data_IF_107273657147
#
_entry.id   IF_107273657147
#
_cell.length_a   1.000
_cell.length_b   1.000
_cell.length_c   1.000
_cell.angle_alpha   90.00
_cell.angle_beta   90.00
_cell.angle_gamma   90.00
#
_symmetry.space_group_name_H-M   'P 1'
#
loop_
_entity.id
_entity.type
_entity.pdbx_description
1 polymer ?
#
# COMPACT_ATOMS: atom_id res chain seq x y z
N UNK A 1 32.49 -5.29 21.89
CA UNK A 1 31.64 -4.28 21.67
C UNK A 1 29.35 -5.04 21.23
N UNK A 2 29.44 -4.68 22.26
CA UNK A 2 27.94 -4.94 22.32
C UNK A 2 27.56 -4.57 20.90
N UNK A 3 26.44 -5.66 20.11
CA UNK A 3 25.61 -5.53 18.82
C UNK A 3 24.62 -4.72 19.22
N UNK A 4 24.12 -3.44 18.41
CA UNK A 4 22.81 -3.02 18.33
C UNK A 4 21.91 -3.88 18.13
N UNK A 5 20.65 -3.79 18.57
CA UNK A 5 19.55 -4.70 18.10
C UNK A 5 19.13 -3.69 16.93
N UNK A 6 19.12 -4.10 15.38
CA UNK A 6 18.68 -3.07 14.02
C UNK A 6 17.38 -3.47 14.26
N UNK A 7 16.27 -1.98 13.90
CA UNK A 7 15.15 -1.56 14.08
C UNK A 7 14.79 -1.62 12.60
N UNK A 8 13.66 -1.54 12.13
CA UNK A 8 12.55 -1.57 10.95
C UNK A 8 10.98 -1.56 11.13
N UNK A 9 10.92 -0.95 10.27
CA UNK A 9 9.17 -1.15 9.80
C UNK A 9 8.57 -1.94 8.69
N UNK A 10 7.61 -2.83 9.00
CA UNK A 10 7.09 -3.55 8.18
C UNK A 10 5.63 -3.05 7.82
N UNK A 11 5.35 -3.30 6.57
CA UNK A 11 4.12 -2.61 6.29
C UNK A 11 3.62 -1.45 5.87
N UNK A 12 2.49 -0.71 5.84
CA UNK A 12 2.28 0.59 5.27
C UNK A 12 2.44 1.56 7.14
N UNK A 13 3.03 2.70 6.47
CA UNK A 13 3.25 3.86 7.88
C UNK A 13 1.89 4.74 7.45
N UNK A 14 1.46 5.44 8.00
CA UNK A 14 0.30 6.61 8.05
C UNK A 14 0.42 7.32 6.67
N UNK A 15 -0.23 7.92 5.77
CA UNK A 15 -0.69 8.48 4.68
C UNK A 15 -1.08 9.71 5.36
N UNK A 16 -1.08 10.86 4.22
CA UNK A 16 -1.45 12.17 4.04
C UNK A 16 -3.27 12.04 4.04
N UNK A 17 -4.35 12.40 4.05
CA UNK A 17 -5.65 12.30 3.93
C UNK A 17 -5.46 12.18 2.31
N UNK A 18 -4.98 13.38 1.59
CA UNK A 18 -4.65 13.64 0.52
C UNK A 18 -4.24 12.48 -0.25
N UNK A 19 -3.44 12.17 0.13
CA UNK A 19 -2.61 10.98 -0.55
C UNK A 19 -3.82 9.39 -0.50
N UNK A 20 -4.23 9.63 0.78
CA UNK A 20 -5.66 8.29 0.77
C UNK A 20 -6.65 8.36 0.15
N UNK A 21 -6.99 9.63 -0.45
CA UNK A 21 -8.03 10.17 -1.13
C UNK A 21 -7.45 9.39 -2.69
N UNK A 22 -6.51 10.09 -2.76
CA UNK A 22 -5.84 9.62 -4.76
C UNK A 22 -5.78 8.22 -4.33
N UNK A 23 -5.28 7.08 -3.52
CA UNK A 23 -5.13 6.05 -3.86
C UNK A 23 -6.71 5.12 -4.07
N UNK A 24 -7.70 5.91 -3.12
CA UNK A 24 -8.93 5.12 -3.10
C UNK A 24 -9.44 5.45 -4.48
N UNK A 25 -9.75 6.38 -5.01
CA UNK A 25 -9.81 7.09 -6.34
C UNK A 25 -9.03 6.30 -7.12
N UNK A 26 -8.06 5.85 -7.29
CA UNK A 26 -7.39 4.98 -8.08
C UNK A 26 -7.66 3.69 -8.14
N UNK A 27 -8.02 3.19 -6.80
CA UNK A 27 -8.32 1.71 -6.43
C UNK A 27 -9.66 1.51 -7.07
N UNK A 28 -10.45 2.67 -7.34
CA UNK A 28 -12.13 2.37 -7.97
C UNK A 28 -12.19 3.28 -9.46
N UNK A 29 -10.68 3.04 -10.03
CA UNK A 29 -10.95 3.26 -11.15
C UNK A 29 -11.44 4.75 -11.70
N UNK A 30 -11.36 5.29 -10.80
CA UNK A 30 -11.73 6.89 -11.22
C UNK A 30 -10.69 7.56 -11.56
N UNK A 31 -11.12 8.64 -12.49
CA UNK A 31 -10.41 9.51 -12.81
C UNK A 31 -9.54 10.26 -12.19
N UNK A 32 -7.79 10.62 -11.95
CA UNK A 32 -7.38 10.71 -11.41
C UNK A 32 -6.51 11.44 -12.13
N UNK A 33 -5.86 12.90 -11.47
CA UNK A 33 -4.39 13.36 -12.41
C UNK A 33 -3.55 12.68 -11.72
N UNK A 34 -2.96 12.15 -12.76
CA UNK A 34 -1.72 11.36 -12.43
C UNK A 34 -0.13 11.92 -11.67
N UNK A 35 -0.38 13.05 -12.66
CA UNK A 35 1.28 14.15 -12.51
C UNK A 35 0.86 14.76 -10.61
N UNK A 36 -0.42 15.45 -10.40
CA UNK A 36 -1.04 15.66 -9.22
C UNK A 36 -0.48 14.51 -7.84
N UNK A 37 -1.05 13.10 -8.30
CA UNK A 37 -0.42 11.94 -7.80
C UNK A 37 0.85 11.62 -7.08
N UNK A 38 1.83 11.83 -8.35
CA UNK A 38 2.78 11.61 -8.03
C UNK A 38 3.34 12.72 -7.22
N UNK A 39 3.16 13.58 -6.93
CA UNK A 39 3.74 14.47 -6.38
C UNK A 39 3.75 14.57 -4.84
N UNK A 40 1.99 14.23 -4.56
CA UNK A 40 1.72 13.59 -3.77
C UNK A 40 2.34 12.93 -2.98
N UNK A 41 2.67 11.36 -3.81
CA UNK A 41 3.33 10.02 -3.30
C UNK A 41 4.72 10.63 -2.78
N UNK A 42 5.59 11.50 -3.71
CA UNK A 42 6.77 11.77 -3.46
C UNK A 42 6.68 12.86 -2.15
N UNK A 43 5.84 13.55 -1.73
CA UNK A 43 5.99 14.44 -0.87
C UNK A 43 6.09 13.57 0.46
N UNK A 44 4.90 12.41 0.59
CA UNK A 44 4.59 11.58 1.36
C UNK A 44 5.38 10.84 1.87
N UNK A 45 6.19 10.13 0.86
CA UNK A 45 7.65 9.36 1.00
C UNK A 45 8.58 10.04 1.51
N UNK A 46 8.89 11.27 0.99
CA UNK A 46 9.72 12.10 1.63
C UNK A 46 9.47 12.46 2.86
N UNK A 47 8.72 12.74 3.54
CA UNK A 47 7.74 12.93 5.04
C UNK A 47 8.30 11.74 5.79
N UNK A 48 7.52 10.68 5.39
CA UNK A 48 7.65 9.22 6.23
C UNK A 48 9.54 9.16 6.27
N UNK A 49 10.06 8.95 5.62
CA UNK A 49 11.52 9.03 5.33
C UNK A 49 12.14 9.91 6.42
N UNK A 50 11.90 11.17 6.47
CA UNK A 50 12.41 12.01 7.31
C UNK A 50 12.37 11.63 8.87
N UNK A 51 10.67 10.97 9.24
CA UNK A 51 10.55 10.72 10.44
C UNK A 51 10.86 9.83 10.95
N UNK A 52 10.80 8.60 9.80
CA UNK A 52 11.95 7.33 10.53
C UNK A 52 13.17 7.46 11.10
N UNK A 53 14.02 8.33 10.50
CA UNK A 53 15.97 9.03 10.61
C UNK A 53 15.69 9.75 11.61
N UNK A 54 14.29 10.60 12.16
CA UNK A 54 14.42 11.67 13.25
C UNK A 54 14.61 10.83 14.37
N UNK A 55 13.99 9.62 14.53
CA UNK A 55 13.46 8.89 15.23
C UNK A 55 14.22 7.66 15.44
N UNK A 56 15.19 7.51 14.53
CA UNK A 56 16.27 6.16 14.77
C UNK A 56 15.78 4.90 14.60
N UNK A 57 15.63 4.54 13.01
CA UNK A 57 15.10 3.38 13.06
C UNK A 57 16.48 3.41 11.42
N UNK A 58 16.81 2.09 11.92
CA UNK A 58 18.22 1.64 11.53
C UNK A 58 18.25 1.41 10.15
N UNK A 59 16.97 0.87 9.61
CA UNK A 59 16.45 0.54 8.45
C UNK A 59 15.05 0.79 7.85
N UNK A 60 15.21 2.11 6.64
CA UNK A 60 14.04 2.76 6.92
C UNK A 60 13.25 2.55 5.80
N UNK A 61 12.44 2.53 5.14
CA UNK A 61 11.20 2.10 4.06
C UNK A 61 10.53 3.64 3.50
N UNK A 62 9.84 3.28 1.90
CA UNK A 62 9.15 4.23 1.39
C UNK A 62 7.38 3.92 2.33
N UNK A 63 7.58 3.24 3.36
CA UNK A 63 6.18 3.15 3.94
C UNK A 63 4.65 2.62 2.92
N UNK A 64 5.38 2.64 2.05
CA UNK A 64 4.05 1.67 1.06
C UNK A 64 3.33 2.85 0.31
N UNK A 65 3.90 3.81 0.26
CA UNK A 65 3.01 5.32 -0.06
C UNK A 65 2.31 5.48 -1.22
N UNK A 66 2.96 4.48 -2.49
CA UNK A 66 2.41 4.75 -3.64
C UNK A 66 1.48 3.46 -3.85
N UNK A 67 1.28 2.36 -2.93
CA UNK A 67 -0.01 1.61 -3.18
C UNK A 67 -0.89 1.27 -1.71
N UNK A 68 -1.77 0.93 -2.00
CA UNK A 68 -2.95 0.59 -1.22
C UNK A 68 -2.97 -0.72 -0.53
N UNK A 69 -2.17 -1.70 -1.23
CA UNK A 69 -1.43 -2.79 -0.61
C UNK A 69 -0.38 -3.65 -1.82
N UNK A 70 0.04 -4.61 -0.45
CA UNK A 70 1.23 -5.45 -1.50
C UNK A 70 0.14 -6.15 -2.75
N UNK A 71 -1.08 -6.55 -2.54
CA UNK A 71 -1.58 -7.74 -3.00
C UNK A 71 -1.99 -6.56 -4.68
N UNK A 72 -2.61 -5.48 -4.19
CA UNK A 72 -2.75 -4.45 -5.33
C UNK A 72 -1.80 -4.06 -6.43
N UNK A 73 -0.17 -3.82 -5.54
CA UNK A 73 0.68 -3.74 -6.08
C UNK A 73 1.36 -4.48 -6.93
N UNK A 74 0.98 -5.79 -6.96
CA UNK A 74 1.48 -6.77 -7.80
C UNK A 74 0.65 -6.71 -9.14
N UNK A 75 -0.70 -6.92 -8.89
CA UNK A 75 -1.33 -6.87 -10.42
C UNK A 75 -1.52 -5.72 -11.45
N UNK A 76 -0.77 -4.57 -10.88
CA UNK A 76 -0.79 -3.91 -12.09
C UNK A 76 0.58 -3.94 -12.66
N UNK A 77 1.86 -4.48 -11.63
CA UNK A 77 3.10 -4.48 -12.34
C UNK A 77 3.04 -5.83 -13.17
N UNK A 78 2.12 -6.76 -12.59
CA UNK A 78 2.41 -8.63 -13.85
C UNK A 78 1.23 -8.84 -13.98
N UNK A 79 1.69 -9.35 -15.46
CA UNK A 79 0.20 -9.84 -16.38
C UNK A 79 0.04 -11.00 -15.40
N UNK A 80 -1.48 -11.79 -15.39
CA UNK A 80 -1.64 -12.78 -14.87
C UNK A 80 -2.24 -13.05 -14.41
N UNK A 81 -3.07 -11.28 -13.60
CA UNK A 81 -3.88 -11.20 -12.94
C UNK A 81 -5.00 -10.98 -12.83
N UNK A 82 -6.50 -11.66 -12.80
CA UNK A 82 -7.52 -10.50 -13.49
C UNK A 82 -8.69 -11.36 -12.25
N UNK A 83 -10.04 -10.71 -12.72
CA UNK A 83 -11.13 -11.29 -11.63
C UNK A 83 -10.96 -10.81 -10.46
N UNK A 84 -11.86 -11.32 -9.84
CA UNK A 84 -12.14 -11.07 -8.52
C UNK A 84 -12.52 -12.29 -7.73
N UNK A 85 -11.92 -12.00 -6.44
CA UNK A 85 -12.70 -13.33 -5.22
C UNK A 85 -12.96 -12.53 -4.30
N UNK A 86 -14.27 -13.47 -3.61
CA UNK A 86 -14.60 -12.03 -2.40
C UNK A 86 -14.24 -12.80 -1.16
N UNK A 87 -14.05 -11.75 -0.49
CA UNK A 87 -13.22 -11.69 0.57
C UNK A 87 -14.08 -11.74 1.71
N UNK A 88 -14.18 -13.06 2.31
CA UNK A 88 -15.25 -13.38 3.49
C UNK A 88 -14.35 -12.51 4.30
N UNK A 89 -14.94 -12.52 5.19
CA UNK A 89 -14.80 -12.15 6.99
C UNK A 89 -14.03 -13.06 7.55
N UNK A 90 -12.99 -12.56 8.31
CA UNK A 90 -12.54 -14.12 9.32
C UNK A 90 -13.40 -14.51 10.04
N UNK A 91 -13.42 -15.67 10.23
CA UNK A 91 -14.15 -16.25 11.21
C UNK A 91 -14.21 -15.85 12.41
N UNK A 92 -13.38 -15.73 13.07
CA UNK A 92 -13.08 -15.54 14.03
C UNK A 92 -13.62 -14.42 14.80
N UNK A 93 -14.08 -13.27 13.58
CA UNK A 93 -14.93 -12.05 13.80
C UNK A 93 -16.17 -12.30 14.22
N UNK A 94 -17.36 -13.24 13.90
CA UNK A 94 -18.24 -13.73 14.19
C UNK A 94 -18.88 -14.25 15.52
N UNK A 95 -18.14 -14.17 16.54
CA UNK A 95 -18.45 -13.98 17.79
C UNK A 95 -17.94 -12.71 18.47
N UNK A 96 -17.89 -12.05 17.65
CA UNK A 96 -17.80 -10.42 18.10
C UNK A 96 -18.36 -9.27 16.96
N UNK A 97 -19.74 -9.07 16.94
CA UNK A 97 -20.37 -8.91 15.86
C UNK A 97 -20.02 -7.07 15.60
N UNK A 98 -20.30 -6.73 17.27
CA UNK A 98 -20.03 -5.01 17.23
C UNK A 98 -18.09 -4.33 16.90
N UNK A 99 -17.51 -5.68 17.04
CA UNK A 99 -15.77 -5.09 17.12
C UNK A 99 -16.17 -5.53 14.99
N UNK A 100 -16.30 -6.46 14.50
CA UNK A 100 -16.32 -6.42 13.38
C UNK A 100 -16.99 -5.10 12.67
N UNK A 101 -18.57 -4.85 12.99
CA UNK A 101 -19.35 -3.63 12.33
C UNK A 101 -17.67 -2.78 12.73
N UNK A 102 -17.24 -2.35 13.93
CA UNK A 102 -15.88 -1.55 14.41
C UNK A 102 -15.03 -1.18 12.95
N UNK A 103 -14.25 -2.47 13.03
CA UNK A 103 -13.21 -2.46 12.00
C UNK A 103 -13.88 -2.08 10.05
N UNK A 104 -15.41 -2.73 9.86
CA UNK A 104 -15.72 -2.52 8.68
C UNK A 104 -15.76 -1.01 8.47
N UNK A 105 -16.15 -0.37 9.84
CA UNK A 105 -15.82 1.30 9.29
C UNK A 105 -14.82 2.28 9.35
N UNK A 106 -13.77 1.45 10.27
CA UNK A 106 -12.45 2.08 10.35
C UNK A 106 -11.11 2.17 9.89
N UNK A 107 -11.65 0.65 9.38
CA UNK A 107 -10.60 0.06 9.28
C UNK A 107 -9.80 0.11 7.67
N UNK A 108 -9.75 1.34 7.22
CA UNK A 108 -9.11 0.86 5.85
C UNK A 108 -9.71 0.91 4.89
N UNK A 109 -9.60 0.43 3.82
CA UNK A 109 -9.56 0.54 2.61
C UNK A 109 -10.97 -1.20 2.67
N UNK A 110 -12.60 -0.76 1.93
CA UNK A 110 -13.78 -1.55 2.62
C UNK A 110 -13.33 -2.86 1.40
N UNK A 111 -13.12 -1.90 0.69
CA UNK A 111 -13.42 -3.72 -0.67
C UNK A 111 -12.09 -2.95 -1.55
N UNK A 112 -10.99 -3.71 -1.65
CA UNK A 112 -10.34 -3.95 -2.69
C UNK A 112 -10.01 -5.20 -3.09
N UNK A 113 -10.37 -5.24 -4.60
CA UNK A 113 -10.42 -6.47 -5.29
C UNK A 113 -9.05 -7.75 -5.70
N UNK A 114 -9.62 -9.16 -4.59
CA UNK A 114 -8.61 -9.45 -4.87
C UNK A 114 -8.44 -10.35 -6.33
N UNK A 115 -7.59 -9.92 -7.40
CA UNK A 115 -6.82 -10.73 -8.65
C UNK A 115 -6.42 -11.80 -7.74
N UNK A 116 -7.31 -13.08 -9.19
CA UNK A 116 -6.79 -14.01 -9.46
C UNK A 116 -5.75 -14.42 -10.41
N UNK A 117 -5.03 -15.17 -9.75
CA UNK A 117 -4.08 -15.83 -11.12
C UNK A 117 -4.52 -16.65 -11.61
N UNK A 118 -5.11 -16.51 -13.14
CA UNK A 118 -5.91 -16.98 -14.25
C UNK A 118 -5.22 -17.10 -15.33
N UNK A 119 -3.75 -16.59 -15.91
CA UNK A 119 -2.94 -17.12 -17.02
C UNK A 119 -1.16 -17.06 -16.29
N UNK A 120 -0.17 -17.21 -17.31
CA UNK A 120 1.20 -17.13 -17.08
C UNK A 120 1.47 -15.81 -16.89
N UNK A 121 2.46 -15.45 -15.48
CA UNK A 121 2.61 -14.49 -14.87
C UNK A 121 3.81 -13.74 -15.69
N UNK A 122 3.94 -12.78 -16.39
CA UNK A 122 4.49 -11.92 -16.92
C UNK A 122 5.08 -10.63 -16.40
N UNK A 123 6.04 -10.05 -16.44
CA UNK A 123 6.40 -8.78 -15.85
C UNK A 123 5.85 -7.54 -16.88
N UNK A 124 5.07 -6.54 -16.75
CA UNK A 124 4.53 -6.07 -17.28
C UNK A 124 5.07 -4.45 -17.28
N UNK A 125 5.56 -4.53 -16.39
CA UNK A 125 6.09 -2.91 -16.53
C UNK A 125 7.64 -2.64 -15.24
N UNK A 126 8.54 -2.36 -15.74
CA UNK A 126 9.62 -2.24 -14.93
C UNK A 126 9.37 -0.46 -14.31
N UNK A 127 8.81 0.45 -14.95
CA UNK A 127 9.05 2.02 -15.15
C UNK A 127 8.63 2.07 -13.38
N UNK A 128 7.63 1.51 -12.83
CA UNK A 128 6.45 1.72 -11.93
C UNK A 128 8.50 2.05 -10.93
N UNK A 129 8.51 0.58 -10.97
CA UNK A 129 9.66 0.24 -9.66
C UNK A 129 11.25 1.26 -9.76
N UNK A 130 11.20 1.64 -10.71
CA UNK A 130 12.50 2.49 -10.89
C UNK A 130 11.76 3.91 -10.31
N UNK A 131 10.52 4.02 -10.72
CA UNK A 131 9.95 5.44 -10.03
C UNK A 131 9.67 5.27 -8.61
N UNK A 132 9.25 4.25 -7.98
CA UNK A 132 9.34 4.39 -6.36
C UNK A 132 10.95 4.24 -5.69
N UNK A 133 12.02 3.56 -6.87
CA UNK A 133 13.28 3.63 -6.22
C UNK A 133 13.82 5.66 -6.34
N UNK A 134 13.41 5.86 -7.00
CA UNK A 134 13.80 7.29 -7.19
C UNK A 134 12.98 8.21 -6.28
N UNK A 135 11.32 8.03 -5.92
CA UNK A 135 11.18 8.91 -5.03
C UNK A 135 11.66 8.29 -3.52
N UNK A 136 12.21 7.44 -3.17
CA UNK A 136 12.88 7.00 -2.02
C UNK A 136 14.20 7.42 -2.08
N UNK A 137 15.15 7.62 -2.92
CA UNK A 137 16.15 7.60 -3.31
C UNK A 137 16.82 9.60 -2.83
#
# INVERSE_FOLDING_TARGET
MMSKIKTTHVGSLPRSNELSELLFKKDQKEQIDFNQFDKVVQKDVNNIVKKQIEVGIDYISDGEMSKISYATYVKDRIDGFSGESERKAPKDLDDFPSFKERIARTGGTPTYTRPCCTSELKIKDKTSLTKDINNFX
#
